data_IF_980285064534
#
_entry.id   IF_980285064534
#
_cell.length_a   1.000
_cell.length_b   1.000
_cell.length_c   1.000
_cell.angle_alpha   90.00
_cell.angle_beta   90.00
_cell.angle_gamma   90.00
#
_symmetry.space_group_name_H-M   'P 1'
#
loop_
_entity.id
_entity.type
_entity.pdbx_description
1 polymer ?
#
# COMPACT_ATOMS: atom_id res chain seq x y z
N UNK A 1 -0.14 -2.39 8.41
CA UNK A 1 -0.35 -3.09 6.93
C UNK A 1 -0.36 -2.35 5.83
N UNK A 2 -0.04 -2.01 4.78
CA UNK A 2 0.38 -1.28 3.61
C UNK A 2 -0.69 -2.14 2.77
N UNK A 3 -1.39 -1.03 2.05
CA UNK A 3 -2.20 -0.57 0.91
C UNK A 3 -1.03 -0.26 -0.55
N UNK A 4 -1.02 -0.93 -1.46
CA UNK A 4 -0.43 -0.75 -2.93
C UNK A 4 -1.55 -0.07 -3.78
N UNK A 5 -1.49 -0.51 -5.26
CA UNK A 5 -2.32 0.56 -5.98
C UNK A 5 -3.43 -0.53 -6.59
N UNK A 6 -3.06 -1.89 -6.72
CA UNK A 6 -4.17 -2.65 -6.44
C UNK A 6 -5.25 -2.61 -5.50
N UNK A 7 -4.67 -3.08 -4.26
CA UNK A 7 -5.72 -3.06 -2.66
C UNK A 7 -6.58 -1.88 -2.90
N UNK A 8 -5.99 -0.46 -3.12
CA UNK A 8 -6.58 0.70 -3.09
C UNK A 8 -7.52 0.61 -4.40
N UNK A 9 -7.35 0.26 -5.76
CA UNK A 9 -8.37 0.47 -6.66
C UNK A 9 -9.38 -0.99 -6.39
N UNK A 10 -9.27 -1.43 -6.04
CA UNK A 10 -10.08 -2.61 -5.35
C UNK A 10 -11.25 -2.13 -4.35
N UNK A 11 -10.78 -1.23 -3.30
CA UNK A 11 -11.91 -0.16 -2.07
C UNK A 11 -12.85 0.36 -2.87
N UNK A 12 -12.31 0.81 -4.70
CA UNK A 12 -13.17 1.83 -4.93
C UNK A 12 -14.18 1.26 -6.21
N UNK A 13 -15.75 1.78 -5.88
CA UNK A 13 -16.42 1.01 -7.13
C UNK A 13 -17.47 0.23 -6.09
N UNK A 14 -18.21 -0.98 -7.15
CA UNK A 14 -18.97 -1.80 -7.13
C UNK A 14 -18.54 -3.23 -5.74
N UNK A 15 -19.19 -3.45 -5.32
CA UNK A 15 -19.05 -4.79 -4.39
C UNK A 15 -18.17 -5.96 -5.13
N UNK A 16 -17.12 -6.51 -4.97
CA UNK A 16 -16.30 -7.62 -5.49
C UNK A 16 -15.79 -8.58 -4.14
N UNK A 17 -15.60 -9.57 -4.94
CA UNK A 17 -14.85 -10.40 -3.76
C UNK A 17 -13.47 -10.12 -3.44
N UNK A 18 -12.67 -9.16 -4.19
CA UNK A 18 -11.31 -8.46 -4.10
C UNK A 18 -11.75 -7.36 -2.66
N UNK A 19 -12.72 -6.62 -3.10
CA UNK A 19 -13.36 -5.39 -2.16
C UNK A 19 -13.21 -5.74 -0.63
N UNK A 20 -14.30 -7.18 -0.89
CA UNK A 20 -14.58 -7.56 0.68
C UNK A 20 -13.24 -8.35 1.11
N UNK A 21 -12.31 -8.65 0.48
CA UNK A 21 -10.61 -9.39 1.20
C UNK A 21 -10.61 -8.46 1.48
N UNK A 22 -9.94 -7.30 0.66
CA UNK A 22 -9.52 -5.68 1.17
C UNK A 22 -10.22 -5.70 2.64
N UNK A 23 -11.24 -5.30 2.63
CA UNK A 23 -11.99 -4.73 3.73
C UNK A 23 -11.96 -5.59 4.89
N UNK A 24 -11.76 -7.02 4.68
CA UNK A 24 -11.74 -8.13 5.82
C UNK A 24 -10.12 -7.68 6.50
N UNK A 25 -9.22 -7.61 5.77
CA UNK A 25 -7.80 -7.54 5.80
C UNK A 25 -7.70 -6.44 6.78
N UNK A 26 -8.20 -5.17 6.22
CA UNK A 26 -8.34 -3.94 7.07
C UNK A 26 -8.92 -4.04 8.46
N UNK A 27 -10.01 -4.46 8.77
CA UNK A 27 -10.83 -4.91 10.05
C UNK A 27 -10.18 -5.59 10.43
N UNK A 28 -9.17 -6.89 10.16
CA UNK A 28 -8.28 -7.51 10.99
C UNK A 28 -6.95 -6.71 11.58
N UNK A 29 -6.93 -6.12 10.75
CA UNK A 29 -5.69 -4.88 10.83
C UNK A 29 -5.98 -4.07 12.21
N UNK A 30 -6.94 -3.90 12.34
CA UNK A 30 -7.80 -2.65 13.04
C UNK A 30 -8.03 -3.44 14.43
N UNK A 31 -8.57 -4.30 14.30
CA UNK A 31 -8.30 -5.60 15.72
C UNK A 31 -7.45 -5.78 16.29
N UNK A 32 -6.42 -6.08 15.71
CA UNK A 32 -5.02 -6.12 16.00
C UNK A 32 -4.23 -4.70 16.57
N UNK A 33 -4.77 -3.73 16.57
CA UNK A 33 -4.20 -2.39 16.95
C UNK A 33 -3.18 -1.95 16.15
N UNK A 34 -3.24 -2.32 14.58
CA UNK A 34 -2.28 -1.97 13.65
C UNK A 34 -3.05 -1.07 12.70
N UNK A 35 -2.04 -0.18 12.45
CA UNK A 35 -2.58 1.19 11.29
C UNK A 35 -2.63 0.42 10.26
N UNK A 36 -3.45 1.03 9.20
CA UNK A 36 -3.41 0.81 7.51
C UNK A 36 -3.12 1.86 6.83
N UNK A 37 -2.05 1.59 6.14
CA UNK A 37 -0.66 2.58 5.45
C UNK A 37 -1.08 2.46 3.89
N UNK A 38 -1.17 4.19 3.59
CA UNK A 38 -0.95 3.67 2.03
C UNK A 38 0.25 4.76 1.48
N UNK A 39 1.17 4.67 0.78
CA UNK A 39 1.83 6.07 0.66
C UNK A 39 1.18 6.68 -0.17
N UNK A 40 1.45 8.21 -0.37
CA UNK A 40 1.04 9.17 -0.78
C UNK A 40 1.59 8.80 -2.45
N UNK A 41 2.66 8.58 -2.82
CA UNK A 41 2.85 7.94 -4.43
C UNK A 41 1.73 6.87 -4.38
N UNK A 42 1.33 6.07 -4.08
CA UNK A 42 -0.03 4.94 -4.60
C UNK A 42 -1.07 5.73 -4.71
N UNK A 43 -1.21 7.19 -4.43
CA UNK A 43 -2.21 7.82 -4.83
C UNK A 43 -1.85 8.69 -6.09
N UNK A 44 -0.47 9.44 -6.17
CA UNK A 44 -0.31 9.98 -7.38
C UNK A 44 -0.55 8.93 -8.72
N UNK A 45 -0.28 7.46 -8.60
CA UNK A 45 -0.62 6.60 -9.62
C UNK A 45 -1.66 6.57 -9.96
N UNK A 46 -2.50 6.48 -9.01
CA UNK A 46 -4.13 6.09 -9.08
C UNK A 46 -5.10 7.41 -9.45
N UNK A 47 -4.86 8.32 -9.04
CA UNK A 47 -5.45 9.47 -9.34
C UNK A 47 -5.37 9.83 -11.13
N UNK A 48 -6.12 9.99 -11.70
CA UNK A 48 -6.52 9.83 -13.50
C UNK A 48 -7.50 10.51 -13.73
N UNK A 49 -7.84 11.13 -12.75
CA UNK A 49 -9.21 12.03 -13.38
C UNK A 49 -10.57 11.76 -12.59
N UNK A 50 -11.42 12.62 -12.77
CA UNK A 50 -12.42 13.30 -11.78
C UNK A 50 -13.56 12.01 -11.14
N UNK A 51 -13.86 11.05 -12.22
CA UNK A 51 -14.89 9.60 -11.80
C UNK A 51 -14.14 8.65 -10.77
N UNK A 52 -12.83 8.48 -11.04
CA UNK A 52 -11.35 7.95 -10.53
C UNK A 52 -11.38 8.71 -9.30
N UNK A 53 -10.90 10.12 -9.29
CA UNK A 53 -10.97 10.69 -7.92
C UNK A 53 -11.64 10.82 -7.34
N UNK A 54 -12.80 11.14 -7.61
CA UNK A 54 -13.86 10.95 -6.48
C UNK A 54 -14.02 9.57 -5.42
N UNK A 55 -14.01 8.31 -6.12
CA UNK A 55 -14.22 7.68 -5.98
C UNK A 55 -12.92 7.13 -4.50
N UNK A 56 -11.77 7.45 -5.02
CA UNK A 56 -10.73 7.42 -4.29
C UNK A 56 -10.81 8.61 -3.02
N UNK A 57 -11.10 9.65 -3.33
CA UNK A 57 -11.35 10.68 -2.07
C UNK A 57 -12.29 10.11 -1.21
N UNK A 58 -13.66 9.67 -1.86
CA UNK A 58 -14.55 9.45 -0.91
C UNK A 58 -14.08 7.57 -0.11
N UNK A 59 -13.41 6.90 -0.67
CA UNK A 59 -12.83 6.02 0.14
C UNK A 59 -11.93 6.51 1.05
N UNK A 60 -10.60 7.48 1.12
CA UNK A 60 -9.85 8.06 2.41
C UNK A 60 -10.88 8.93 3.18
N UNK A 61 -11.71 9.37 2.80
CA UNK A 61 -12.47 10.39 3.57
C UNK A 61 -13.51 9.18 4.49
N UNK A 62 -13.89 8.36 4.05
CA UNK A 62 -14.93 7.37 4.82
C UNK A 62 -13.93 6.49 5.66
N UNK A 63 -12.92 6.23 5.67
CA UNK A 63 -11.86 5.75 6.51
C UNK A 63 -11.49 6.97 7.77
N UNK A 64 -11.93 7.56 7.88
CA UNK A 64 -11.53 8.65 8.93
C UNK A 64 -11.64 8.30 10.27
N UNK A 65 -10.92 8.02 11.50
CA UNK A 65 -10.87 7.54 12.50
C UNK A 65 -10.49 6.18 13.04
N UNK A 66 -11.15 5.37 13.50
CA UNK A 66 -10.32 4.43 14.24
C UNK A 66 -10.01 3.03 13.06
N UNK A 67 -10.67 3.09 12.16
CA UNK A 67 -10.52 2.18 11.31
C UNK A 67 -9.51 2.76 9.47
N UNK A 68 -9.24 3.88 9.91
CA UNK A 68 -8.65 4.50 8.83
C UNK A 68 -7.76 4.40 7.95
N UNK A 69 -7.35 4.74 6.79
CA UNK A 69 -6.43 5.06 6.02
C UNK A 69 -5.44 6.07 6.17
N UNK A 70 -4.36 5.62 6.70
CA UNK A 70 -3.62 6.66 6.85
C UNK A 70 -2.39 7.00 5.79
N UNK A 71 -2.35 8.32 4.98
CA UNK A 71 -1.39 8.65 4.21
C UNK A 71 0.00 8.65 4.70
N UNK A 72 1.26 8.34 4.12
CA UNK A 72 2.62 8.47 4.48
C UNK A 72 3.37 8.82 3.44
N UNK A 73 3.82 10.16 3.72
CA UNK A 73 4.06 11.04 2.61
C UNK A 73 5.50 10.84 2.32
N UNK A 74 6.16 11.31 1.55
CA UNK A 74 7.60 10.75 1.21
C UNK A 74 8.13 11.95 1.61
N UNK A 75 9.32 11.67 2.94
CA UNK A 75 10.17 12.44 3.20
C UNK A 75 11.49 12.55 3.21
N UNK A 76 11.94 12.96 3.83
CA UNK A 76 13.90 13.06 3.59
C UNK A 76 14.33 11.38 3.79
N UNK A 77 13.81 10.52 4.87
CA UNK A 77 13.42 9.25 5.34
C UNK A 77 12.82 8.22 4.32
N UNK A 78 12.17 8.53 4.48
CA UNK A 78 11.41 7.41 3.01
C UNK A 78 11.93 7.43 2.08
N UNK A 79 12.63 8.59 1.58
CA UNK A 79 12.93 8.67 0.19
C UNK A 79 14.20 7.74 0.26
N UNK A 80 14.99 7.90 1.64
CA UNK A 80 16.35 7.28 1.59
C UNK A 80 16.49 5.68 1.74
N UNK A 81 15.53 5.34 2.47
CA UNK A 81 14.39 3.74 2.46
C UNK A 81 14.27 2.97 1.25
N UNK A 82 13.47 3.78 0.40
CA UNK A 82 12.87 3.52 -0.65
C UNK A 82 14.76 3.91 -2.16
N UNK A 83 15.29 4.91 -1.93
CA UNK A 83 16.83 4.48 -2.71
C UNK A 83 17.60 3.42 -2.45
N UNK A 84 17.17 2.98 -0.84
CA UNK A 84 18.41 2.15 -0.13
C UNK A 84 17.30 0.30 -1.02
N UNK A 85 15.76 0.08 -0.84
CA UNK A 85 15.22 -0.93 -1.50
C UNK A 85 15.59 -0.98 -2.72
N UNK A 86 15.33 -0.29 -4.31
CA UNK A 86 15.97 -0.01 -5.16
C UNK A 86 17.37 -0.28 -5.41
N UNK A 87 18.48 0.41 -4.70
CA UNK A 87 19.98 -0.45 -5.15
C UNK A 87 19.83 -1.61 -4.32
N UNK A 88 19.32 -2.38 -3.26
CA UNK A 88 19.18 -3.58 -2.84
C UNK A 88 18.88 -4.65 -4.07
N UNK A 89 17.64 -4.33 -4.75
CA UNK A 89 17.03 -5.15 -5.66
C UNK A 89 17.29 -4.48 -6.80
N UNK A 90 18.82 -4.21 -7.44
CA UNK A 90 19.08 -3.76 -8.78
C UNK A 90 18.19 -3.21 -9.77
N UNK A 91 17.04 -2.46 -9.39
CA UNK A 91 16.16 -1.59 -10.22
C UNK A 91 16.26 -0.42 -10.02
N UNK A 92 15.02 0.45 -11.48
CA UNK A 92 15.28 1.62 -11.66
C UNK A 92 13.86 2.59 -11.09
N UNK A 93 13.57 3.14 -11.46
CA UNK A 93 12.57 4.55 -11.12
C UNK A 93 11.26 3.92 -11.32
N UNK A 94 10.85 2.94 -12.52
CA UNK A 94 9.83 2.40 -12.47
C UNK A 94 9.35 1.26 -11.43
N UNK A 95 10.30 0.81 -10.78
CA UNK A 95 9.60 0.06 -9.85
C UNK A 95 9.10 1.62 -8.08
N UNK A 96 9.50 3.07 -8.30
CA UNK A 96 9.51 3.71 -7.00
C UNK A 96 8.33 3.55 -6.08
N UNK A 97 6.91 2.84 -6.92
CA UNK A 97 5.80 3.26 -6.63
C UNK A 97 6.04 2.11 -5.36
N UNK A 98 5.56 0.40 -6.11
CA UNK A 98 6.15 -0.70 -5.46
C UNK A 98 7.38 -0.79 -3.84
N UNK A 99 8.24 0.46 -4.45
CA UNK A 99 9.31 0.15 -3.30
C UNK A 99 9.23 1.26 -2.24
N UNK A 100 7.93 2.21 -2.56
CA UNK A 100 7.35 2.86 -1.75
C UNK A 100 6.62 1.90 -0.57
N UNK A 101 5.80 1.09 -1.28
CA UNK A 101 4.86 0.20 -0.24
C UNK A 101 6.04 -0.63 0.78
N UNK A 102 7.11 -1.11 0.02
CA UNK A 102 7.98 -1.72 0.70
C UNK A 102 8.78 -1.08 2.04
N UNK A 103 8.94 -0.25 1.50
CA UNK A 103 9.45 1.07 2.53
C UNK A 103 8.54 1.42 3.71
N UNK A 104 7.32 1.70 3.52
CA UNK A 104 5.96 1.99 4.02
C UNK A 104 6.17 0.64 5.50
N UNK A 105 6.27 -0.27 4.60
CA UNK A 105 5.87 -1.63 5.59
C UNK A 105 7.41 -1.93 6.43
N UNK A 106 8.47 -1.58 5.99
CA UNK A 106 9.40 -1.53 6.79
C UNK A 106 9.54 -0.49 7.93
N UNK A 107 8.92 0.82 7.82
CA UNK A 107 8.77 1.63 8.73
C UNK A 107 8.21 1.27 10.13
N UNK A 108 6.99 0.96 9.81
CA UNK A 108 6.33 -0.15 10.55
C UNK A 108 6.92 -1.28 11.06
N UNK A 109 8.18 -1.66 11.22
CA UNK A 109 8.39 -2.40 11.78
C UNK A 109 8.23 -4.13 10.78
N UNK A 110 7.88 -4.00 9.93
CA UNK A 110 7.53 -5.08 9.22
C UNK A 110 6.01 -4.81 9.15
N UNK A 111 5.21 -6.06 8.09
CA UNK A 111 4.39 -5.96 8.14
C UNK A 111 3.54 -6.92 6.98
N UNK A 112 1.98 -6.79 6.60
CA UNK A 112 1.74 -7.02 5.27
C UNK A 112 1.44 -6.12 4.42
N UNK A 113 1.96 -6.25 3.39
CA UNK A 113 1.51 -5.75 2.03
C UNK A 113 0.25 -6.42 1.01
N UNK A 114 -0.34 -5.78 1.54
CA UNK A 114 -1.51 -6.32 0.25
C UNK A 114 -1.56 -6.22 -1.14
N UNK A 115 -1.77 -6.76 -2.21
CA UNK A 115 -1.78 -6.45 -3.68
C UNK A 115 -2.51 -7.51 -4.17
N UNK A 116 -2.62 -6.72 -5.52
CA UNK A 116 -2.97 -7.89 -6.78
C UNK A 116 -1.98 -8.08 -8.10
N UNK A 117 -0.54 -7.67 -7.74
CA UNK A 117 0.63 -8.04 -8.28
C UNK A 117 1.71 -8.46 -7.14
N UNK A 118 1.72 -9.42 -7.04
CA UNK A 118 2.50 -10.03 -6.04
C UNK A 118 4.20 -10.38 -6.17
N UNK A 119 4.25 -10.10 -7.74
CA UNK A 119 5.69 -10.04 -8.70
C UNK A 119 6.65 -9.84 -8.05
N UNK A 120 6.35 -8.24 -8.13
CA UNK A 120 7.31 -7.04 -8.43
C UNK A 120 7.59 -6.65 -6.71
N UNK A 121 6.57 -6.31 -6.04
CA UNK A 121 7.06 -6.43 -3.92
C UNK A 121 7.54 -7.38 -3.98
N UNK A 122 7.51 -8.96 -4.36
CA UNK A 122 8.35 -9.95 -3.99
C UNK A 122 9.78 -9.92 -3.92
N UNK A 123 10.04 -9.56 -4.85
CA UNK A 123 11.39 -9.11 -5.21
C UNK A 123 11.68 -8.34 -4.57
N UNK A 124 11.19 -6.88 -4.71
CA UNK A 124 11.72 -5.41 -3.63
C UNK A 124 11.49 -5.87 -2.45
N UNK A 125 11.15 -7.13 -1.94
CA UNK A 125 10.72 -7.47 -0.44
C UNK A 125 12.12 -8.48 0.67
N UNK A 126 12.13 -8.62 -0.94
CA UNK A 126 13.98 -10.54 -0.42
C UNK A 126 14.35 -10.17 0.46
N UNK A 127 14.90 -8.56 0.95
CA UNK A 127 15.35 -8.91 2.00
C UNK A 127 15.09 -8.60 3.29
N UNK A 128 13.58 -8.27 3.50
CA UNK A 128 13.20 -7.53 4.42
C UNK A 128 11.83 -8.97 4.70
N UNK A 129 13.00 -10.18 6.08
CA UNK A 129 12.26 -11.17 6.51
C UNK A 129 10.78 -10.96 7.23
N UNK A 130 10.62 -9.81 7.61
CA UNK A 130 9.27 -9.37 8.63
C UNK A 130 8.57 -8.40 7.65
N UNK A 131 8.64 -8.38 6.36
CA UNK A 131 8.03 -7.84 5.55
C UNK A 131 7.38 -9.13 4.88
N UNK A 132 5.67 -9.43 4.39
CA UNK A 132 4.94 -10.58 4.33
C UNK A 132 4.07 -9.49 3.00
N UNK A 133 4.43 -10.07 1.82
CA UNK A 133 3.29 -10.04 0.51
C UNK A 133 2.09 -10.92 0.25
N UNK A 134 0.97 -10.28 0.59
CA UNK A 134 -0.36 -11.17 0.64
C UNK A 134 -1.10 -10.95 -0.53
N UNK A 135 -1.25 -11.97 -1.76
CA UNK A 135 -1.60 -12.05 -3.14
C UNK A 135 -3.07 -11.84 -2.99
N UNK A 136 -3.88 -10.74 -3.46
CA UNK A 136 -5.84 -10.85 -3.18
C UNK A 136 -6.05 -11.03 -4.86
N UNK A 137 -4.87 -11.29 -5.26
CA UNK A 137 -5.57 -11.39 -7.22
C UNK A 137 -5.60 -12.70 -7.69
#
# INVERSE_FOLDING_TARGET
MVLDAEAMSALGGRSTKRQREVRAAMSAAFRLGREVVVPAVVLAELYRGRDHDQLLDACLSRETGETGIYVRPTDRSMARLVGGILAAAGVGSTFMVDAHVVAAAVELGGGVVLTADAGDLRKLSAPYRNVTVVDIG
#
